data_IF_649564885634
#
_entry.id   IF_649564885634
#
_cell.length_a   1.000
_cell.length_b   1.000
_cell.length_c   1.000
_cell.angle_alpha   90.00
_cell.angle_beta   90.00
_cell.angle_gamma   90.00
#
_symmetry.space_group_name_H-M   'P 1'
#
loop_
_entity.id
_entity.type
_entity.pdbx_description
1 polymer ?
#
# COMPACT_ATOMS: atom_id res chain seq x y z
N UNK A 1 -4.51 -18.37 9.04
CA UNK A 1 -5.02 -19.28 8.59
C UNK A 1 -4.99 -20.37 7.66
N UNK A 2 -5.80 -19.39 6.27
CA UNK A 2 -6.12 -19.99 4.78
C UNK A 2 -4.52 -20.00 4.23
N UNK A 3 -3.60 -19.89 4.53
CA UNK A 3 -2.28 -19.65 3.44
C UNK A 3 -2.51 -18.16 2.82
N UNK A 4 -3.92 -17.39 2.97
CA UNK A 4 -4.25 -16.43 2.05
C UNK A 4 -2.88 -15.17 1.81
N UNK A 5 -2.16 -14.96 3.46
CA UNK A 5 -0.84 -14.30 3.56
C UNK A 5 -0.20 -15.04 3.38
N UNK A 6 1.45 -14.44 2.55
CA UNK A 6 2.11 -15.61 2.14
C UNK A 6 3.80 -14.33 1.95
N UNK A 7 4.69 -15.48 1.85
CA UNK A 7 6.08 -14.97 1.49
C UNK A 7 6.34 -15.05 0.23
N UNK A 8 6.46 -14.09 -0.74
CA UNK A 8 7.03 -14.44 -2.54
C UNK A 8 8.36 -14.79 -2.46
N UNK A 9 8.62 -14.97 -3.59
CA UNK A 9 10.51 -15.63 -3.98
C UNK A 9 11.46 -13.88 -3.68
N UNK A 10 10.41 -12.75 -4.14
CA UNK A 10 11.53 -11.41 -3.83
C UNK A 10 11.53 -10.89 -2.61
N UNK A 11 10.84 -12.04 -1.65
CA UNK A 11 10.88 -11.47 0.27
C UNK A 11 9.43 -10.63 0.52
N UNK A 12 8.98 -10.59 -0.48
CA UNK A 12 7.71 -9.10 -0.27
C UNK A 12 6.33 -10.34 0.27
N UNK A 13 5.43 -9.72 1.26
CA UNK A 13 4.56 -10.08 2.14
C UNK A 13 3.31 -10.03 1.08
N UNK A 14 2.74 -10.73 0.85
CA UNK A 14 1.70 -10.88 -0.33
C UNK A 14 0.49 -11.15 0.23
N UNK A 15 -0.55 -11.05 -0.45
CA UNK A 15 -1.83 -11.76 -0.40
C UNK A 15 -2.68 -12.15 -1.14
N UNK A 16 -3.23 -13.36 -1.37
CA UNK A 16 -4.17 -14.06 -2.19
C UNK A 16 -5.91 -13.56 -1.66
N UNK A 17 -6.39 -12.73 -1.81
CA UNK A 17 -7.63 -11.77 -1.35
C UNK A 17 -8.40 -12.82 -1.69
N UNK A 18 -8.84 -13.46 -2.70
CA UNK A 18 -9.90 -14.79 -2.72
C UNK A 18 -9.78 -15.71 -1.40
N UNK A 19 -8.72 -15.94 -0.69
CA UNK A 19 -8.45 -16.89 -0.13
C UNK A 19 -9.42 -16.11 1.53
N UNK A 20 -9.13 -14.77 1.98
CA UNK A 20 -9.23 -13.84 2.56
C UNK A 20 -10.67 -14.62 3.35
N UNK A 21 -10.67 -15.14 4.56
CA UNK A 21 -12.22 -15.61 5.25
C UNK A 21 -11.85 -14.02 6.01
N UNK A 22 -11.29 -12.85 6.30
CA UNK A 22 -12.00 -11.87 7.07
C UNK A 22 -11.55 -12.14 8.79
N UNK A 23 -10.88 -12.80 9.26
CA UNK A 23 -10.47 -13.40 10.64
C UNK A 23 -9.69 -12.34 11.34
N UNK A 24 -9.49 -11.46 10.29
CA UNK A 24 -8.16 -10.30 11.54
C UNK A 24 -7.22 -10.78 12.09
N UNK A 25 -6.88 -11.72 12.18
CA UNK A 25 -5.51 -12.66 13.11
C UNK A 25 -4.47 -11.89 12.63
N UNK A 26 -4.17 -11.91 11.06
CA UNK A 26 -3.14 -11.06 10.91
C UNK A 26 -3.03 -9.79 11.27
N UNK A 27 -3.94 -8.59 11.68
CA UNK A 27 -4.06 -7.81 11.88
C UNK A 27 -3.43 -7.20 13.61
N UNK A 28 -4.11 -8.16 14.13
CA UNK A 28 -3.59 -7.99 15.32
C UNK A 28 -2.16 -8.74 15.54
N UNK A 29 -1.65 -9.84 15.01
CA UNK A 29 0.17 -10.44 15.34
C UNK A 29 0.69 -9.51 14.33
N UNK A 30 0.18 -8.20 13.38
CA UNK A 30 1.07 -7.20 13.17
C UNK A 30 1.65 -5.78 13.92
N UNK A 31 3.05 -5.81 14.50
CA UNK A 31 3.26 -5.24 15.41
C UNK A 31 2.96 -3.50 14.98
N UNK A 32 3.27 -3.23 13.93
CA UNK A 32 3.00 -1.90 12.81
C UNK A 32 1.56 -1.23 12.55
N UNK A 33 0.73 -2.29 12.94
CA UNK A 33 -0.94 -1.50 12.51
C UNK A 33 -1.40 -0.99 11.28
N UNK A 34 -0.41 -1.91 10.41
CA UNK A 34 -0.42 -1.48 8.82
C UNK A 34 -1.20 -1.81 8.05
N UNK A 35 -2.34 -3.00 8.82
CA UNK A 35 -3.34 -3.75 7.85
C UNK A 35 -4.41 -3.02 8.14
N UNK A 36 -5.47 -2.96 7.33
CA UNK A 36 -6.69 -2.40 7.57
C UNK A 36 -7.61 -3.42 7.17
N UNK A 37 -9.22 -3.24 7.66
CA UNK A 37 -9.97 -4.47 7.32
C UNK A 37 -11.40 -3.99 6.72
N UNK A 38 -11.78 -3.93 5.82
CA UNK A 38 -12.84 -3.83 4.41
C UNK A 38 -14.16 -3.81 5.64
N UNK A 39 -14.08 -2.96 6.77
CA UNK A 39 -15.69 -3.19 7.59
C UNK A 39 -16.73 -2.75 6.67
N UNK A 40 -16.83 -1.46 5.22
CA UNK A 40 -17.79 -1.01 4.98
C UNK A 40 -17.47 -1.71 3.37
N UNK A 41 -18.69 -1.61 2.61
CA UNK A 41 -18.01 -2.08 1.23
C UNK A 41 -17.19 -0.80 0.70
N UNK A 42 -16.13 -1.03 0.01
CA UNK A 42 -15.63 -0.14 -0.30
C UNK A 42 -16.08 1.08 -1.24
N UNK A 43 -15.68 2.22 -1.45
CA UNK A 43 -16.89 3.64 -2.27
C UNK A 43 -17.61 3.36 -2.15
N UNK A 44 -18.28 2.93 -1.11
CA UNK A 44 -20.09 3.07 -0.95
C UNK A 44 -20.42 4.78 -0.66
N UNK A 45 -19.31 5.63 -1.14
CA UNK A 45 -19.97 6.96 -0.85
C UNK A 45 -20.45 7.25 -2.57
N UNK A 46 -19.57 6.90 -3.70
CA UNK A 46 -20.28 7.03 -5.03
C UNK A 46 -21.75 6.47 -5.29
N UNK A 47 -22.32 5.71 -4.65
CA UNK A 47 -23.35 5.66 -5.05
C UNK A 47 -24.64 6.32 -4.11
N UNK A 48 -23.63 7.35 -3.74
CA UNK A 48 -25.05 8.84 -3.48
C UNK A 48 -25.10 9.58 -4.95
N UNK A 49 -26.54 9.82 -4.99
CA UNK A 49 -27.19 10.43 -6.50
C UNK A 49 -28.05 11.42 -6.15
N UNK A 50 -27.24 12.05 -4.69
CA UNK A 50 -28.11 13.58 -4.35
C UNK A 50 -27.03 14.86 -5.16
N UNK A 51 -28.01 15.96 -4.90
CA UNK A 51 -27.38 16.84 -6.07
C UNK A 51 -26.94 18.21 -5.04
N UNK A 52 -26.27 18.92 -4.58
CA UNK A 52 -26.46 20.05 -3.80
C UNK A 52 -27.17 21.01 -4.56
N UNK A 53 -27.18 21.40 -6.17
CA UNK A 53 -28.12 22.14 -6.80
C UNK A 53 -28.67 21.15 -8.00
N UNK A 54 -30.25 21.13 -7.18
CA UNK A 54 -30.64 20.15 -8.13
C UNK A 54 -30.97 20.39 -9.71
N UNK A 55 -30.81 19.56 -10.52
CA UNK A 55 -30.92 19.85 -11.37
C UNK A 55 -29.11 20.68 -12.25
N UNK A 56 -28.51 20.99 -11.41
CA UNK A 56 -27.55 21.55 -11.58
C UNK A 56 -25.56 21.60 -11.44
N UNK A 57 -25.83 20.94 -10.24
CA UNK A 57 -24.54 20.46 -9.99
C UNK A 57 -24.47 18.40 -10.13
N UNK A 58 -23.73 17.58 -10.20
CA UNK A 58 -23.94 16.92 -10.41
C UNK A 58 -23.29 15.37 -8.82
N UNK A 59 -23.85 14.54 -9.28
CA UNK A 59 -23.79 13.49 -8.21
C UNK A 59 -22.58 12.68 -7.86
N UNK A 60 -22.06 12.08 -7.07
CA UNK A 60 -21.00 11.39 -7.05
C UNK A 60 -21.29 9.74 -8.18
N UNK A 61 -22.94 9.34 -7.86
CA UNK A 61 -23.31 8.46 -8.73
C UNK A 61 -23.65 8.73 -10.55
N UNK A 62 -23.96 9.95 -10.68
CA UNK A 62 -23.44 10.87 -11.93
C UNK A 62 -22.31 10.58 -12.29
N UNK A 63 -21.44 10.96 -11.80
CA UNK A 63 -19.95 10.79 -12.39
C UNK A 63 -19.69 9.36 -12.82
N UNK A 64 -20.13 8.57 -11.67
CA UNK A 64 -19.58 7.26 -11.87
C UNK A 64 -20.30 6.44 -12.83
N UNK A 65 -20.84 6.89 -13.68
CA UNK A 65 -21.88 6.39 -14.71
C UNK A 65 -21.63 7.47 -15.98
N UNK A 66 -21.21 8.51 -15.55
CA UNK A 66 -20.67 9.65 -16.69
C UNK A 66 -19.10 8.49 -17.04
N UNK A 67 -18.34 8.56 -16.42
CA UNK A 67 -16.89 8.10 -16.24
C UNK A 67 -16.64 6.53 -16.63
N UNK A 68 -17.54 5.71 -16.50
CA UNK A 68 -17.91 4.41 -16.43
C UNK A 68 -16.95 2.99 -15.78
N UNK A 69 -16.57 3.90 -15.03
CA UNK A 69 -15.60 3.43 -13.88
C UNK A 69 -17.01 2.28 -13.30
N UNK A 70 -16.38 1.73 -12.04
CA UNK A 70 -16.66 0.55 -11.39
C UNK A 70 -17.20 0.68 -9.82
N UNK A 71 -16.32 1.43 -9.13
CA UNK A 71 -16.58 1.56 -8.20
C UNK A 71 -16.46 3.10 -7.56
N UNK A 72 -15.38 3.92 -8.37
CA UNK A 72 -15.22 5.42 -8.24
C UNK A 72 -14.47 5.61 -9.65
N UNK A 73 -14.76 7.05 -9.83
CA UNK A 73 -13.88 7.45 -11.02
C UNK A 73 -12.37 8.00 -10.88
N UNK A 74 -12.09 7.09 -9.73
CA UNK A 74 -10.14 7.31 -9.67
C UNK A 74 -9.46 5.62 -9.28
N UNK A 75 -10.59 4.86 -9.81
CA UNK A 75 -9.83 3.24 -9.70
C UNK A 75 -8.55 3.92 -10.73
N UNK A 76 -7.85 2.31 -10.64
CA UNK A 76 -6.65 2.53 -11.70
C UNK A 76 -6.77 0.65 -12.37
N UNK A 77 -6.96 0.47 -13.02
CA UNK A 77 -7.19 -1.14 -13.58
C UNK A 77 -6.06 -1.28 -13.65
N UNK A 78 -4.66 -1.03 -13.55
CA UNK A 78 -3.14 -1.53 -13.50
C UNK A 78 -3.03 -2.60 -11.97
N UNK A 79 -4.43 -1.92 -11.01
CA UNK A 79 -4.18 -2.66 -9.52
C UNK A 79 -4.37 -3.93 -9.78
N UNK A 80 -5.08 -4.47 -11.05
CA UNK A 80 -6.30 -5.85 -11.06
C UNK A 80 -4.83 -6.57 -12.05
N UNK A 81 -4.10 -6.33 -12.33
CA UNK A 81 -2.99 -6.96 -12.35
C UNK A 81 -2.56 -8.23 -11.36
N UNK A 82 -2.75 -7.86 -10.23
CA UNK A 82 -2.08 -9.26 -9.36
C UNK A 82 -2.92 -8.67 -7.76
N UNK A 83 -4.13 -7.71 -8.32
CA UNK A 83 -4.85 -7.93 -6.39
C UNK A 83 -6.00 -7.76 -7.02
N UNK A 84 -7.15 -7.54 -6.43
CA UNK A 84 -8.19 -7.07 -6.57
C UNK A 84 -8.58 -5.49 -6.41
N UNK A 85 -8.64 -5.12 -7.96
CA UNK A 85 -8.55 -3.58 -7.80
C UNK A 85 -9.69 -2.79 -7.46
N UNK A 86 -11.00 -3.52 -6.91
CA UNK A 86 -11.39 -3.17 -5.63
C UNK A 86 -11.48 -4.55 -4.78
N UNK A 87 -11.31 -4.07 -3.49
CA UNK A 87 -11.26 -5.30 -2.82
C UNK A 87 -12.83 -5.63 -1.96
N UNK A 88 -13.20 -6.65 -1.70
CA UNK A 88 -14.62 -7.28 -1.44
C UNK A 88 -14.96 -6.78 0.12
N UNK A 89 -15.63 -6.88 0.71
CA UNK A 89 -16.05 -6.50 2.00
C UNK A 89 -15.59 -7.49 2.90
N UNK A 90 -15.37 -7.44 4.09
CA UNK A 90 -14.98 -8.33 4.83
C UNK A 90 -13.62 -9.12 4.46
N UNK A 91 -12.35 -8.42 4.05
CA UNK A 91 -11.12 -8.88 3.76
C UNK A 91 -10.29 -8.04 4.31
N UNK A 92 -8.99 -8.62 4.40
CA UNK A 92 -7.66 -7.57 4.81
C UNK A 92 -7.02 -6.79 3.98
N UNK A 93 -6.26 -5.84 3.94
CA UNK A 93 -5.75 -5.42 2.86
C UNK A 93 -4.29 -4.30 3.49
N UNK A 94 -3.36 -4.42 2.81
CA UNK A 94 -2.37 -4.01 3.13
C UNK A 94 -1.26 -3.32 1.70
N UNK A 95 -0.38 -2.62 2.20
CA UNK A 95 0.77 -2.22 1.14
C UNK A 95 1.73 -3.56 0.37
N UNK A 96 1.32 -3.95 -1.16
CA UNK A 96 1.85 -4.68 -2.18
C UNK A 96 3.19 -4.61 -2.25
N UNK A 97 3.81 -3.69 -1.78
CA UNK A 97 4.97 -2.86 -2.57
C UNK A 97 5.33 -2.30 -4.00
N UNK A 98 3.37 -2.22 -4.22
CA UNK A 98 3.80 -1.98 -5.34
C UNK A 98 4.07 -3.02 -6.68
N UNK A 99 3.50 -4.54 -6.06
CA UNK A 99 3.94 -5.77 -6.76
C UNK A 99 3.95 -5.45 -8.22
N UNK A 100 2.93 -5.15 -8.79
CA UNK A 100 2.37 -4.99 -10.06
C UNK A 100 2.93 -4.43 -10.74
N UNK A 101 3.46 -3.11 -10.22
CA UNK A 101 4.71 -2.33 -11.15
C UNK A 101 5.84 -2.46 -10.96
N UNK A 102 6.55 -3.24 -10.05
CA UNK A 102 7.85 -4.20 -10.20
C UNK A 102 7.39 -5.31 -10.93
N UNK A 103 6.78 -6.19 -11.40
CA UNK A 103 6.60 -6.55 -12.98
C UNK A 103 6.74 -6.54 -13.54
N UNK A 104 6.65 -4.90 -13.96
CA UNK A 104 7.22 -4.39 -15.20
C UNK A 104 7.71 -3.75 -15.38
N UNK A 105 8.47 -4.04 -14.28
CA UNK A 105 10.35 -3.48 -14.12
C UNK A 105 9.94 -1.30 -13.61
N UNK A 106 8.49 -1.24 -13.43
CA UNK A 106 8.51 0.15 -13.10
C UNK A 106 8.65 0.33 -11.54
N UNK A 107 9.03 1.47 -11.01
CA UNK A 107 9.27 1.39 -9.66
C UNK A 107 7.63 1.57 -9.16
N UNK A 108 7.39 1.70 -7.55
CA UNK A 108 6.60 1.65 -6.72
C UNK A 108 5.77 3.58 -6.56
N UNK A 109 4.71 3.50 -6.80
CA UNK A 109 4.09 4.95 -7.02
C UNK A 109 4.73 6.13 -6.05
N UNK A 110 4.66 5.43 -4.61
CA UNK A 110 5.23 6.34 -3.64
C UNK A 110 6.72 6.98 -3.47
N UNK A 111 7.45 6.41 -4.99
CA UNK A 111 8.91 6.42 -4.83
C UNK A 111 8.70 7.57 -6.42
N UNK A 112 8.24 7.44 -7.25
CA UNK A 112 8.22 8.25 -8.00
C UNK A 112 7.52 9.44 -7.81
N UNK A 113 6.72 9.82 -6.73
CA UNK A 113 5.90 10.29 -6.16
C UNK A 113 6.45 11.56 -4.94
N UNK A 114 8.22 10.91 -4.69
CA UNK A 114 8.27 11.75 -4.03
C UNK A 114 9.19 12.62 -4.46
N UNK A 115 9.57 14.17 -4.37
CA UNK A 115 10.27 14.77 -4.95
C UNK A 115 11.44 15.14 -4.49
N UNK A 116 12.17 14.70 -3.52
CA UNK A 116 13.32 14.94 -2.96
C UNK A 116 14.43 13.71 -3.07
N UNK A 117 13.59 12.70 -3.77
CA UNK A 117 13.89 11.19 -4.04
C UNK A 117 14.34 10.49 -2.55
N UNK A 118 13.44 10.69 -1.62
CA UNK A 118 13.89 10.20 -0.29
C UNK A 118 13.77 8.74 0.04
N UNK A 119 13.35 7.76 -1.11
CA UNK A 119 12.69 6.44 -1.05
C UNK A 119 13.29 6.03 -1.81
N UNK A 120 14.16 5.00 -1.30
CA UNK A 120 14.91 3.84 -2.33
C UNK A 120 14.44 2.94 -2.05
N UNK A 121 14.11 1.49 -3.45
CA UNK A 121 14.08 0.60 -2.98
C UNK A 121 15.09 -0.70 -4.08
N UNK A 122 15.24 -1.85 -3.37
CA UNK A 122 16.08 -2.24 -4.12
C UNK A 122 16.25 -3.78 -3.39
N UNK A 123 17.08 -4.39 -3.42
CA UNK A 123 17.05 -6.03 -3.37
C UNK A 123 18.72 -5.40 -1.98
N UNK A 124 17.99 -6.26 -0.71
CA UNK A 124 19.02 -5.94 0.81
C UNK A 124 20.26 -7.22 0.34
N UNK A 125 19.76 -8.04 -0.43
CA UNK A 125 20.88 -9.38 -0.57
C UNK A 125 22.01 -9.19 -1.32
N UNK A 126 21.48 -7.98 -3.24
CA UNK A 126 22.67 -7.64 -3.20
C UNK A 126 23.65 -6.27 -2.65
N UNK A 127 24.63 -6.97 -2.22
CA UNK A 127 25.96 -5.90 -1.46
C UNK A 127 25.92 -4.69 -2.52
N UNK A 128 26.15 -4.62 -3.83
CA UNK A 128 25.70 -3.49 -4.63
C UNK A 128 24.75 -2.85 -4.78
N UNK A 129 24.03 -3.07 -4.70
CA UNK A 129 22.07 -2.43 -4.45
C UNK A 129 22.16 -1.14 -3.76
N UNK A 130 21.69 0.34 -4.39
CA UNK A 130 21.43 1.38 -3.67
C UNK A 130 21.41 1.64 -2.17
N UNK A 131 19.83 0.61 -2.17
CA UNK A 131 19.89 0.42 -0.39
C UNK A 131 20.93 -0.57 0.53
N UNK A 132 22.02 -1.49 0.37
CA UNK A 132 22.61 -2.41 0.70
C UNK A 132 23.76 -0.93 0.82
N UNK A 133 24.52 -0.15 -0.02
CA UNK A 133 25.10 0.63 0.29
C UNK A 133 24.78 1.80 1.04
N UNK A 134 23.58 2.38 1.32
CA UNK A 134 22.74 3.30 1.68
C UNK A 134 22.96 2.98 3.25
N UNK A 135 22.37 1.77 4.23
CA UNK A 135 22.30 1.40 5.38
C UNK A 135 23.88 1.11 5.63
N UNK A 136 25.29 0.73 4.76
CA UNK A 136 26.07 0.51 5.51
C UNK A 136 27.26 2.15 5.24
N UNK A 137 26.56 2.91 4.38
CA UNK A 137 27.32 4.47 4.46
C UNK A 137 26.36 5.61 5.99
N UNK A 138 25.13 5.07 6.12
CA UNK A 138 24.41 5.42 7.06
C UNK A 138 24.18 4.57 8.74
N UNK A 139 23.96 4.91 9.80
CA UNK A 139 23.69 3.88 10.79
C UNK A 139 21.86 4.21 10.17
N UNK A 140 21.39 2.96 9.99
CA UNK A 140 20.24 2.83 9.84
C UNK A 140 19.28 2.60 11.10
N UNK A 141 17.97 3.20 11.48
CA UNK A 141 16.65 2.88 11.98
C UNK A 141 16.07 2.04 11.44
N UNK A 142 15.09 0.85 12.36
CA UNK A 142 13.98 0.26 12.24
C UNK A 142 12.77 0.65 13.29
N UNK A 143 11.48 0.54 12.54
CA UNK A 143 10.69 0.45 13.39
C UNK A 143 10.25 -0.98 14.38
N UNK A 144 10.28 -0.73 15.64
CA UNK A 144 9.88 -1.90 16.80
C UNK A 144 11.02 -3.17 16.45
N UNK A 145 12.13 -3.02 16.24
CA UNK A 145 13.33 -3.74 15.74
C UNK A 145 13.04 -5.12 16.94
N UNK A 146 12.63 -4.42 18.84
CA UNK A 146 11.77 -5.30 19.07
C UNK A 146 10.88 -6.43 18.89
N UNK A 147 10.11 -6.26 18.55
CA UNK A 147 9.43 -7.10 18.00
C UNK A 147 9.63 -8.40 17.23
N UNK A 148 11.26 -8.41 16.63
CA UNK A 148 11.49 -10.06 16.34
C UNK A 148 11.05 -10.15 14.32
N UNK A 149 10.49 -8.73 14.19
CA UNK A 149 9.93 -9.46 12.19
C UNK A 149 10.82 -9.02 11.46
N UNK A 150 12.35 -8.68 12.10
CA UNK A 150 13.30 -8.10 10.69
C UNK A 150 12.78 -6.80 9.52
N UNK A 151 11.86 -6.00 10.24
CA UNK A 151 11.38 -5.01 9.03
C UNK A 151 12.42 -4.84 8.11
N UNK A 152 12.27 -4.46 6.87
CA UNK A 152 13.02 -4.64 5.70
C UNK A 152 12.50 -2.67 5.16
N UNK A 153 12.04 -1.78 6.20
CA UNK A 153 12.32 -0.27 5.68
C UNK A 153 12.89 -0.08 6.67
N UNK A 154 13.64 0.65 6.08
CA UNK A 154 15.35 1.80 6.88
C UNK A 154 14.95 3.25 6.70
N UNK A 155 15.39 3.94 8.02
CA UNK A 155 15.40 5.45 7.90
C UNK A 155 17.06 5.46 8.14
N UNK A 156 17.24 6.47 7.45
CA UNK A 156 18.49 6.99 7.68
C UNK A 156 18.50 8.82 8.09
N UNK A 157 19.60 9.10 8.71
CA UNK A 157 19.26 10.65 8.91
C UNK A 157 18.71 10.52 10.24
N UNK A 158 18.08 11.81 9.98
CA UNK A 158 17.09 12.91 11.40
C UNK A 158 16.20 13.44 10.18
N UNK A 159 15.02 13.60 10.27
CA UNK A 159 13.80 14.79 9.83
C UNK A 159 14.45 16.16 10.22
N UNK A 160 14.15 16.58 11.78
CA UNK A 160 14.96 17.77 11.72
C UNK A 160 16.45 17.86 12.37
N UNK A 161 16.88 19.02 12.42
CA UNK A 161 18.28 19.19 12.76
C UNK A 161 18.69 20.06 14.10
N UNK A 162 19.72 20.05 14.47
CA UNK A 162 19.98 20.64 16.02
C UNK A 162 19.73 21.95 15.86
N UNK A 163 18.64 22.32 16.52
CA UNK A 163 18.29 23.90 16.82
C UNK A 163 19.76 24.62 17.30
N UNK A 164 19.62 25.89 16.02
CA UNK A 164 20.41 26.74 16.69
C UNK A 164 20.16 27.92 17.61
N UNK A 165 20.85 28.35 18.10
CA UNK A 165 20.96 29.44 19.27
C UNK A 165 19.35 29.32 19.91
#
# INVERSE_FOLDING_TARGET
>A
PTGAMHKDKRGLTLQNNDECIGCKKCMNACPYGVISFNAATPHRRWQDDSELVANGTVSPLMLLKRTGAKATPNENPERGDTYPMIRPKRTTEKCTFCDHRLDKGLNPACVDACPSEARVIGDLDDPQSKVSQLIKLHKPMQLKPEAGTGPRVFYIRSFGVKTAY
#
